data_IF_805996218222
#
_entry.id   IF_805996218222
#
_cell.length_a   1.000
_cell.length_b   1.000
_cell.length_c   1.000
_cell.angle_alpha   90.00
_cell.angle_beta   90.00
_cell.angle_gamma   90.00
#
_symmetry.space_group_name_H-M   'P 1'
#
loop_
_entity.id
_entity.type
_entity.pdbx_description
1 polymer ?
#
# COMPACT_ATOMS: atom_id res chain seq x y z
N UNK A 1 13.38 8.57 -94.31
CA UNK A 1 12.11 7.78 -94.53
C UNK A 1 11.21 7.67 -92.98
N UNK A 2 10.03 7.91 -93.06
CA UNK A 2 9.47 8.61 -92.02
C UNK A 2 8.75 7.01 -91.04
N UNK A 3 9.05 7.33 -89.79
CA UNK A 3 7.54 6.58 -89.31
C UNK A 3 7.82 7.04 -87.57
N UNK A 4 6.97 7.96 -87.22
CA UNK A 4 6.49 7.96 -85.84
C UNK A 4 5.53 6.82 -85.51
N UNK A 5 4.56 6.48 -84.36
CA UNK A 5 5.05 6.58 -83.09
C UNK A 5 4.02 5.66 -82.48
N UNK A 6 3.91 5.43 -80.91
CA UNK A 6 2.17 5.66 -80.24
C UNK A 6 2.44 5.87 -79.22
N UNK A 7 1.61 6.91 -78.39
CA UNK A 7 1.79 7.12 -76.97
C UNK A 7 0.70 6.20 -76.35
N UNK A 8 1.17 5.52 -75.62
CA UNK A 8 0.52 5.03 -74.28
C UNK A 8 0.33 5.71 -73.34
N UNK A 9 -1.16 6.61 -72.82
CA UNK A 9 -1.20 6.38 -71.68
C UNK A 9 -1.51 5.88 -70.57
N UNK A 10 -0.83 5.56 -69.54
CA UNK A 10 -0.89 4.84 -68.92
C UNK A 10 -1.84 6.17 -67.54
N UNK A 11 -2.94 5.74 -66.91
CA UNK A 11 -3.48 6.03 -65.93
C UNK A 11 -3.06 5.76 -64.84
N UNK A 12 -2.33 6.79 -63.87
CA UNK A 12 -2.26 6.06 -62.43
C UNK A 12 -3.02 6.41 -61.52
N UNK A 13 -4.09 5.24 -61.21
CA UNK A 13 -4.66 4.93 -60.15
C UNK A 13 -4.21 5.14 -59.02
N UNK A 14 -4.24 6.20 -58.50
CA UNK A 14 -4.12 6.70 -56.85
C UNK A 14 -4.71 6.16 -55.98
N UNK A 15 -4.64 5.15 -55.29
CA UNK A 15 -5.22 4.07 -54.32
C UNK A 15 -5.34 4.81 -52.83
N UNK A 16 -5.94 6.04 -52.61
CA UNK A 16 -6.43 6.51 -51.30
C UNK A 16 -6.03 5.61 -50.15
N UNK A 17 -5.13 5.63 -49.34
CA UNK A 17 -5.41 4.68 -48.00
C UNK A 17 -5.32 5.63 -47.03
N UNK A 18 -7.25 5.53 -46.73
CA UNK A 18 -7.82 6.11 -45.55
C UNK A 18 -7.30 5.71 -44.46
N UNK A 19 -6.61 6.43 -43.62
CA UNK A 19 -5.95 5.51 -42.28
C UNK A 19 -7.19 6.50 -41.55
N UNK A 20 -8.25 5.33 -41.06
CA UNK A 20 -9.10 5.69 -40.30
C UNK A 20 -8.66 5.70 -38.83
N UNK A 21 -7.75 6.69 -38.25
CA UNK A 21 -7.59 7.04 -37.22
C UNK A 21 -8.63 7.18 -36.23
N UNK A 22 -8.36 6.32 -35.30
CA UNK A 22 -9.86 5.69 -34.55
C UNK A 22 -9.39 7.03 -33.43
N UNK A 23 -10.06 7.59 -33.25
CA UNK A 23 -10.01 8.16 -32.59
C UNK A 23 -10.40 7.69 -30.94
N UNK A 24 -9.90 6.85 -29.65
CA UNK A 24 -9.72 6.93 -28.43
C UNK A 24 -10.21 8.07 -27.75
N UNK A 25 -12.34 7.86 -27.73
CA UNK A 25 -12.73 8.86 -27.19
C UNK A 25 -12.54 8.87 -25.49
N UNK A 26 -11.49 9.62 -24.81
CA UNK A 26 -11.53 9.47 -23.53
C UNK A 26 -12.79 9.60 -22.97
N UNK A 27 -13.62 8.68 -22.22
CA UNK A 27 -14.54 8.71 -21.71
C UNK A 27 -14.37 10.02 -20.55
N UNK A 28 -15.40 11.11 -20.47
CA UNK A 28 -15.70 12.27 -19.73
C UNK A 28 -15.86 11.43 -18.37
N UNK A 29 -15.50 12.07 -17.29
CA UNK A 29 -16.20 11.51 -16.02
C UNK A 29 -18.12 11.26 -15.97
N UNK A 30 -18.47 12.44 -16.47
CA UNK A 30 -19.95 12.77 -17.10
C UNK A 30 -21.00 11.06 -17.90
N UNK A 31 -19.66 10.56 -18.12
CA UNK A 31 -20.21 8.98 -19.08
C UNK A 31 -20.14 7.98 -18.02
N UNK A 32 -19.20 7.78 -17.13
CA UNK A 32 -18.92 7.08 -16.13
C UNK A 32 -20.01 6.88 -15.01
N UNK A 33 -21.29 5.71 -14.65
CA UNK A 33 -22.24 5.19 -13.99
C UNK A 33 -21.25 5.62 -12.83
N UNK A 34 -21.94 6.16 -11.20
CA UNK A 34 -21.70 5.89 -9.84
C UNK A 34 -21.34 4.76 -9.36
N UNK A 35 -21.55 3.26 -10.46
CA UNK A 35 -21.66 1.86 -10.19
C UNK A 35 -20.09 1.50 -11.13
N UNK A 36 -19.65 2.10 -12.24
CA UNK A 36 -18.82 1.43 -12.74
C UNK A 36 -17.62 2.30 -12.08
N UNK A 37 -17.48 3.31 -11.67
CA UNK A 37 -16.54 4.16 -11.03
C UNK A 37 -16.39 3.49 -9.41
N UNK A 38 -17.47 2.78 -9.01
CA UNK A 38 -17.39 2.00 -7.55
C UNK A 38 -16.58 1.24 -7.72
N UNK A 39 -17.08 0.43 -9.05
CA UNK A 39 -16.43 -0.83 -9.71
C UNK A 39 -14.94 -0.86 -9.78
N UNK A 40 -14.40 0.00 -10.52
CA UNK A 40 -13.03 0.14 -11.08
C UNK A 40 -12.20 0.19 -9.60
N UNK A 41 -13.07 1.22 -8.67
CA UNK A 41 -11.97 1.67 -7.24
C UNK A 41 -12.15 0.51 -6.66
N UNK A 42 -12.88 -0.22 -6.51
CA UNK A 42 -12.56 -1.41 -5.85
C UNK A 42 -11.95 -2.43 -6.61
N UNK A 43 -12.07 -2.89 -7.49
CA UNK A 43 -10.78 -3.27 -8.64
C UNK A 43 -9.38 -2.89 -8.12
N UNK A 44 -9.35 -1.23 -8.17
CA UNK A 44 -8.08 -1.12 -7.90
C UNK A 44 -7.57 -1.30 -6.61
N UNK A 45 -8.28 -1.20 -5.88
CA UNK A 45 -7.99 -0.66 -4.21
C UNK A 45 -8.00 -2.71 -3.90
N UNK A 46 -8.72 -3.58 -4.76
CA UNK A 46 -7.97 -5.14 -4.41
C UNK A 46 -7.11 -5.47 -5.01
N UNK A 47 -6.45 -4.97 -5.89
CA UNK A 47 -5.21 -5.20 -6.37
C UNK A 47 -3.74 -4.23 -5.20
N UNK A 48 -4.16 -3.18 -4.88
CA UNK A 48 -3.44 -2.17 -3.97
C UNK A 48 -2.80 -3.16 -2.76
N UNK A 49 -3.76 -3.24 -2.17
CA UNK A 49 -3.95 -4.09 -1.24
C UNK A 49 -3.02 -5.62 -1.85
N UNK A 50 -3.65 -6.18 -2.29
CA UNK A 50 -3.00 -7.59 -2.42
C UNK A 50 -1.89 -7.46 -3.12
N UNK A 51 -0.98 -6.08 -3.31
CA UNK A 51 0.00 -5.43 -4.44
C UNK A 51 1.12 -5.24 -2.63
N UNK A 52 0.52 -4.54 -2.02
CA UNK A 52 0.55 -4.43 -0.72
C UNK A 52 1.03 -5.16 0.58
N UNK A 53 0.16 -6.05 0.60
CA UNK A 53 0.56 -7.42 1.57
C UNK A 53 1.25 -8.33 0.89
N UNK A 54 1.56 -8.38 -0.02
CA UNK A 54 2.72 -9.44 -1.27
C UNK A 54 4.25 -8.70 -0.78
N UNK A 55 4.25 -7.71 -0.91
CA UNK A 55 5.68 -6.67 -0.96
C UNK A 55 6.03 -6.57 0.99
N UNK A 56 4.96 -6.53 2.00
CA UNK A 56 5.35 -6.17 2.73
C UNK A 56 5.75 -7.98 3.69
N UNK A 57 4.64 -8.71 3.75
CA UNK A 57 5.03 -10.03 3.98
C UNK A 57 5.64 -11.25 3.29
N UNK A 58 6.88 -9.99 3.04
CA UNK A 58 7.71 -11.18 2.51
C UNK A 58 9.14 -10.81 3.27
N UNK A 59 10.29 -11.53 3.05
CA UNK A 59 11.78 -11.56 4.25
C UNK A 59 11.90 -9.71 3.25
N UNK A 60 12.44 -9.25 4.38
CA UNK A 60 12.47 -7.55 4.39
C UNK A 60 11.97 -6.59 3.81
N UNK A 61 10.66 -7.36 3.35
CA UNK A 61 9.49 -6.32 2.93
C UNK A 61 9.24 -5.41 3.81
N UNK A 62 9.68 -5.10 5.79
CA UNK A 62 9.77 -3.97 6.16
C UNK A 62 11.49 -3.66 6.49
N UNK A 63 12.14 -4.79 6.75
CA UNK A 63 13.49 -4.23 7.24
C UNK A 63 14.11 -3.92 6.24
N UNK A 64 13.96 -3.72 5.12
CA UNK A 64 14.57 -3.76 3.61
C UNK A 64 13.90 -2.63 3.34
N UNK A 65 12.86 -1.21 3.72
CA UNK A 65 11.93 -1.15 2.95
C UNK A 65 12.22 0.44 3.89
N UNK A 66 12.93 1.32 3.34
CA UNK A 66 13.02 2.54 4.58
C UNK A 66 12.06 3.07 4.85
N UNK A 67 11.07 3.19 3.79
CA UNK A 67 9.42 3.96 3.76
C UNK A 67 8.84 3.28 4.91
N UNK A 68 8.92 1.91 5.28
CA UNK A 68 8.24 1.25 6.46
C UNK A 68 8.60 0.76 7.67
N UNK A 69 9.81 0.61 7.57
CA UNK A 69 10.87 0.05 8.52
C UNK A 69 11.02 0.57 9.59
N UNK A 70 10.33 -0.50 10.80
CA UNK A 70 10.73 -0.42 12.04
C UNK A 70 11.32 0.38 12.82
N UNK A 71 11.67 1.27 13.35
CA UNK A 71 12.93 1.54 14.38
C UNK A 71 12.55 1.06 15.31
N UNK A 72 13.56 1.21 16.70
CA UNK A 72 13.03 0.77 18.27
C UNK A 72 12.34 2.13 18.49
N UNK A 73 11.77 1.96 19.66
CA UNK A 73 10.91 2.63 20.53
C UNK A 73 12.06 4.04 21.02
N UNK A 74 11.16 5.04 21.14
CA UNK A 74 12.24 6.44 21.08
C UNK A 74 13.24 6.28 21.95
N UNK A 75 12.61 5.33 23.59
CA UNK A 75 13.38 5.06 24.67
C UNK A 75 14.42 4.78 24.58
N UNK A 76 14.27 3.72 24.06
CA UNK A 76 15.15 2.26 23.32
C UNK A 76 16.07 3.01 22.51
N UNK A 77 15.80 3.82 21.25
CA UNK A 77 16.47 4.38 20.90
C UNK A 77 17.31 5.54 21.74
N UNK A 78 16.97 6.20 22.25
CA UNK A 78 17.94 7.51 23.06
C UNK A 78 19.02 6.44 24.02
N UNK A 79 18.81 5.17 24.26
CA UNK A 79 19.55 4.50 25.66
C UNK A 79 20.52 3.61 24.28
N UNK A 80 20.41 3.66 23.17
CA UNK A 80 20.96 2.86 21.98
C UNK A 80 22.62 2.78 22.42
N UNK A 81 22.83 4.01 22.42
CA UNK A 81 24.65 4.59 22.46
C UNK A 81 25.34 3.88 23.53
N UNK A 82 24.50 4.26 24.98
CA UNK A 82 24.59 3.70 26.62
C UNK A 82 24.78 2.09 26.33
N UNK A 83 23.29 1.78 25.98
CA UNK A 83 23.50 -0.14 25.92
C UNK A 83 24.55 -0.88 25.32
N UNK A 84 24.93 -0.10 24.23
CA UNK A 84 26.26 -0.33 23.48
C UNK A 84 27.55 -0.74 23.85
N UNK A 85 27.82 0.85 24.88
CA UNK A 85 28.94 0.89 25.90
C UNK A 85 28.96 -0.37 26.63
N UNK A 86 27.68 -0.24 27.11
CA UNK A 86 27.27 -1.73 28.38
C UNK A 86 27.62 -3.34 27.39
N UNK A 87 27.72 -3.03 26.91
CA UNK A 87 28.23 -4.78 25.60
C UNK A 87 26.81 -5.42 25.04
N UNK A 88 25.30 -4.64 25.58
CA UNK A 88 24.45 -5.05 24.58
C UNK A 88 24.05 -4.54 23.68
N UNK A 89 25.37 -4.20 22.43
CA UNK A 89 24.90 -3.65 21.13
C UNK A 89 23.71 -4.80 20.15
N UNK A 90 24.77 -6.12 20.17
CA UNK A 90 24.15 -7.10 19.46
C UNK A 90 22.71 -7.42 19.67
N UNK A 91 22.22 -7.44 21.22
CA UNK A 91 20.90 -7.55 21.58
C UNK A 91 19.89 -6.56 21.14
N UNK A 92 20.61 -4.86 21.09
CA UNK A 92 19.96 -4.23 20.25
C UNK A 92 19.14 -4.76 19.07
N UNK A 93 20.66 -4.69 18.03
CA UNK A 93 20.62 -4.71 16.36
C UNK A 93 19.78 -6.25 16.42
N UNK A 94 19.83 -7.26 17.41
CA UNK A 94 18.65 -8.15 17.23
C UNK A 94 17.07 -8.00 17.60
N UNK A 95 16.92 -6.95 18.56
CA UNK A 95 15.51 -6.97 18.44
C UNK A 95 15.34 -5.40 17.79
N UNK A 96 15.74 -4.68 16.89
CA UNK A 96 15.31 -4.31 15.92
C UNK A 96 15.13 -4.23 14.73
N UNK A 97 15.99 -5.82 14.46
CA UNK A 97 15.35 -6.77 13.51
C UNK A 97 13.84 -7.81 13.27
N UNK A 98 13.67 -8.29 15.29
CA UNK A 98 12.83 -9.02 15.20
C UNK A 98 11.59 -7.97 15.39
N UNK A 99 11.51 -6.89 15.40
CA UNK A 99 10.26 -6.19 15.63
C UNK A 99 9.92 -6.15 14.24
N UNK A 100 10.43 -5.38 13.16
CA UNK A 100 10.27 -5.92 11.84
C UNK A 100 10.16 -6.89 11.21
N UNK A 101 11.20 -8.06 11.80
CA UNK A 101 10.26 -9.71 10.97
C UNK A 101 9.05 -9.83 11.54
N UNK A 102 8.48 -9.50 13.07
CA UNK A 102 7.18 -9.54 13.74
C UNK A 102 6.45 -9.04 12.51
N UNK A 103 6.84 -7.52 12.02
CA UNK A 103 5.51 -7.40 11.00
C UNK A 103 5.36 -7.90 9.80
N UNK A 104 6.29 -8.73 9.27
CA UNK A 104 6.44 -9.25 7.83
C UNK A 104 6.07 -10.18 8.38
N UNK A 105 5.58 -11.28 9.09
CA UNK A 105 4.90 -12.04 9.72
C UNK A 105 3.15 -11.98 9.94
N UNK A 106 3.27 -11.08 10.34
CA UNK A 106 1.79 -10.46 10.90
C UNK A 106 0.93 -9.82 9.57
N UNK A 107 1.52 -8.86 8.65
CA UNK A 107 0.59 -8.48 7.66
C UNK A 107 -0.01 -9.24 6.74
N UNK A 108 0.32 -10.47 6.35
CA UNK A 108 -0.33 -11.47 5.44
C UNK A 108 -1.45 -11.76 6.23
N UNK A 109 -1.81 -12.48 7.99
CA UNK A 109 -3.58 -11.71 7.94
C UNK A 109 -4.50 -10.63 8.08
N UNK A 110 -3.88 -9.43 7.48
CA UNK A 110 -4.47 -8.30 6.68
C UNK A 110 -5.35 -8.82 5.62
N UNK A 111 -4.91 -10.15 4.80
CA UNK A 111 -5.15 -10.15 3.46
C UNK A 111 -6.75 -10.00 3.27
N UNK A 112 -7.51 -10.98 3.90
CA UNK A 112 -8.89 -11.36 4.25
C UNK A 112 -9.85 -10.00 4.56
N UNK A 113 -9.26 -8.96 5.37
CA UNK A 113 -10.12 -8.51 6.05
C UNK A 113 -9.98 -7.56 5.09
N UNK A 114 -9.08 -7.08 4.58
CA UNK A 114 -9.11 -5.50 3.47
C UNK A 114 -9.39 -5.53 2.19
N UNK A 115 -9.52 -7.47 1.59
CA UNK A 115 -10.51 -7.23 1.10
C UNK A 115 -12.02 -7.67 1.22
N UNK A 116 -12.49 -7.98 2.01
CA UNK A 116 -13.88 -8.02 3.00
C UNK A 116 -13.90 -6.60 3.23
N UNK A 117 -12.87 -5.40 3.38
CA UNK A 117 -13.87 -4.21 3.42
C UNK A 117 -13.66 -3.69 2.14
N UNK A 118 -13.01 -3.82 0.88
CA UNK A 118 -13.00 -3.50 -0.22
C UNK A 118 -14.24 -3.73 -1.13
N UNK A 119 -14.72 -5.37 -0.71
CA UNK A 119 -16.09 -5.84 -1.09
C UNK A 119 -17.24 -5.39 -0.63
N UNK A 120 -16.98 -5.20 0.93
CA UNK A 120 -18.50 -3.90 1.41
C UNK A 120 -18.17 -2.80 1.22
N UNK A 121 -17.65 -2.07 0.46
CA UNK A 121 -17.49 -0.57 0.35
C UNK A 121 -18.77 -0.44 -0.70
N UNK A 122 -19.52 0.59 -0.44
CA UNK A 122 -20.58 1.24 -0.58
C UNK A 122 -20.37 2.75 -1.72
N UNK A 123 -21.14 2.68 -2.29
CA UNK A 123 -21.36 4.07 -3.18
C UNK A 123 -20.51 5.04 -3.05
N UNK A 124 -21.18 5.29 -2.06
CA UNK A 124 -20.93 6.54 -0.96
C UNK A 124 -19.74 6.56 -0.54
N UNK A 125 -18.90 5.69 -0.14
CA UNK A 125 -17.33 5.65 0.26
C UNK A 125 -16.75 5.39 -0.67
N UNK A 126 -16.94 5.16 -2.05
CA UNK A 126 -16.43 5.25 -3.42
C UNK A 126 -15.96 6.43 -3.67
N UNK A 127 -17.41 7.08 -3.61
CA UNK A 127 -17.02 8.77 -3.91
C UNK A 127 -15.96 9.31 -2.99
N UNK A 128 -16.16 9.29 -1.55
CA UNK A 128 -15.09 9.97 -0.74
C UNK A 128 -14.07 9.75 -0.68
N UNK A 129 -13.55 8.46 -1.38
CA UNK A 129 -12.59 8.56 -2.08
C UNK A 129 -12.01 8.79 -3.25
N UNK A 130 -12.59 8.96 -4.02
CA UNK A 130 -12.17 9.59 -5.37
C UNK A 130 -12.25 11.14 -5.40
N UNK A 131 -13.41 11.52 -4.78
CA UNK A 131 -13.14 12.90 -4.29
C UNK A 131 -12.35 13.24 -3.59
N UNK A 132 -12.33 12.49 -1.91
CA UNK A 132 -10.98 12.69 -1.21
C UNK A 132 -9.29 12.88 -1.70
N UNK A 133 -8.64 13.37 -0.59
CA UNK A 133 -7.18 14.00 -0.88
C UNK A 133 -6.38 12.81 -0.91
N UNK A 134 -4.81 13.05 -0.78
CA UNK A 134 -4.14 11.72 -0.83
C UNK A 134 -3.98 10.71 0.23
N UNK A 135 -4.98 10.80 1.52
CA UNK A 135 -5.27 9.83 2.49
C UNK A 135 -6.66 9.34 2.43
N UNK A 136 -7.81 9.65 1.26
CA UNK A 136 -8.35 9.04 1.44
C UNK A 136 -8.75 7.63 1.75
N UNK A 137 -8.01 6.67 0.48
CA UNK A 137 -7.87 5.61 1.25
C UNK A 137 -7.46 4.86 2.15
N UNK A 138 -6.03 5.25 3.01
CA UNK A 138 -5.47 5.23 4.27
C UNK A 138 -6.60 5.17 5.64
N UNK A 139 -7.31 6.23 5.45
CA UNK A 139 -8.12 6.96 6.17
C UNK A 139 -9.57 5.50 6.38
N UNK A 140 -10.14 5.51 4.84
CA UNK A 140 -11.12 4.01 4.82
C UNK A 140 -10.36 2.96 5.41
N UNK A 141 -9.56 2.27 5.21
CA UNK A 141 -9.08 1.15 5.27
C UNK A 141 -8.74 1.12 6.86
N UNK A 142 -8.39 2.37 7.89
CA UNK A 142 -7.97 2.80 9.15
C UNK A 142 -9.08 2.19 9.40
N UNK A 143 -10.49 3.26 9.51
CA UNK A 143 -11.56 3.06 9.82
C UNK A 143 -12.37 1.77 9.92
N UNK A 144 -11.98 1.05 8.92
CA UNK A 144 -13.16 -0.30 8.78
C UNK A 144 -12.35 -1.18 9.77
N UNK A 145 -10.84 -1.18 9.41
CA UNK A 145 -10.50 -2.82 9.90
C UNK A 145 -9.43 -1.99 11.03
N UNK A 146 -8.60 -0.96 10.86
CA UNK A 146 -7.78 -1.47 12.46
C UNK A 146 -7.79 -1.85 14.05
N UNK A 147 -9.28 -1.87 14.06
CA UNK A 147 -9.59 -2.93 16.00
C UNK A 147 -9.23 -4.22 15.09
N UNK A 148 -10.05 -5.08 14.64
CA UNK A 148 -9.88 -6.06 13.80
C UNK A 148 -8.54 -6.56 13.84
N UNK A 149 -7.43 -5.36 13.08
CA UNK A 149 -6.25 -5.86 13.00
C UNK A 149 -5.29 -5.94 13.62
N UNK A 150 -5.51 -4.96 14.81
CA UNK A 150 -4.21 -5.31 15.77
C UNK A 150 -4.73 -6.12 16.77
N UNK A 151 -6.00 -6.71 16.67
CA UNK A 151 -6.20 -8.02 17.47
C UNK A 151 -5.74 -9.33 16.91
N UNK A 152 -5.15 -9.38 15.61
CA UNK A 152 -4.78 -9.78 14.35
C UNK A 152 -3.46 -10.24 14.97
N UNK A 153 -3.00 -8.92 14.73
CA UNK A 153 -1.29 -8.65 14.70
C UNK A 153 -0.45 -8.93 16.10
N UNK A 154 -1.60 -8.78 17.01
CA UNK A 154 -0.48 -8.61 18.66
C UNK A 154 -0.40 -9.87 19.03
N UNK A 155 -0.97 -11.12 18.60
CA UNK A 155 -0.38 -12.37 19.03
C UNK A 155 0.78 -13.00 18.07
N UNK A 156 0.72 -12.83 16.71
CA UNK A 156 1.83 -13.04 16.00
C UNK A 156 3.42 -11.97 16.12
N UNK A 157 3.08 -10.72 16.60
CA UNK A 157 4.00 -10.16 17.34
C UNK A 157 4.76 -10.87 18.40
N UNK A 158 3.71 -11.12 19.19
CA UNK A 158 4.06 -11.64 20.65
C UNK A 158 4.85 -12.65 20.43
N UNK A 159 4.39 -13.47 19.45
CA UNK A 159 5.40 -14.89 19.30
C UNK A 159 6.86 -14.58 19.40
N UNK A 160 6.93 -13.77 18.38
CA UNK A 160 8.12 -12.72 16.87
C UNK A 160 9.08 -12.47 18.62
N UNK A 161 8.29 -11.68 19.33
CA UNK A 161 9.83 -11.17 20.21
C UNK A 161 9.43 -11.42 21.56
N UNK A 162 8.83 -12.32 22.04
CA UNK A 162 9.07 -13.11 23.02
C UNK A 162 10.25 -13.68 23.41
N UNK A 163 11.12 -13.79 22.25
CA UNK A 163 12.39 -14.71 22.40
C UNK A 163 13.41 -13.62 23.14
N UNK A 164 12.82 -12.20 22.74
CA UNK A 164 14.26 -11.23 22.90
C UNK A 164 14.30 -11.02 24.74
N UNK A 165 15.21 -11.09 25.33
CA UNK A 165 15.21 -10.41 26.96
C UNK A 165 15.01 -9.09 26.88
N UNK A 166 15.76 -8.55 25.73
CA UNK A 166 15.53 -6.85 26.11
C UNK A 166 14.00 -6.39 25.90
N UNK A 167 13.03 -7.21 24.80
CA UNK A 167 11.69 -6.57 24.99
C UNK A 167 11.09 -7.19 25.89
N UNK A 168 11.37 -7.78 26.51
CA UNK A 168 10.90 -8.42 28.31
C UNK A 168 10.85 -7.05 29.32
N UNK A 169 12.32 -7.05 29.10
CA UNK A 169 13.17 -5.57 29.85
C UNK A 169 11.94 -4.06 29.69
N UNK A 170 12.02 -3.97 28.42
CA UNK A 170 11.23 -3.12 27.98
C UNK A 170 9.72 -3.11 28.54
N UNK A 171 9.30 -3.40 28.38
CA UNK A 171 7.61 -4.07 28.44
C UNK A 171 7.42 -3.79 30.26
N UNK A 172 8.65 -4.30 31.00
CA UNK A 172 8.28 -4.20 32.32
C UNK A 172 8.63 -3.22 32.50
N UNK A 173 9.57 -2.13 32.24
CA UNK A 173 9.85 -0.24 32.52
C UNK A 173 8.66 0.37 32.09
N UNK A 174 8.76 0.01 30.91
CA UNK A 174 7.69 1.43 30.00
C UNK A 174 6.57 0.99 30.47
N UNK A 175 5.68 -0.31 30.89
CA UNK A 175 4.47 -0.77 31.52
C UNK A 175 4.65 0.25 32.57
N UNK A 176 5.06 0.21 33.52
CA UNK A 176 5.29 0.59 34.85
C UNK A 176 5.06 2.08 34.78
N UNK A 177 5.87 2.56 33.61
CA UNK A 177 6.06 3.94 33.04
C UNK A 177 4.52 4.40 32.61
N UNK A 178 4.17 3.75 32.16
CA UNK A 178 2.64 4.04 31.24
C UNK A 178 1.03 4.29 32.63
N UNK A 179 1.47 3.45 33.82
CA UNK A 179 0.45 3.84 34.37
C UNK A 179 0.80 5.15 35.15
N UNK A 180 2.23 5.81 34.99
CA UNK A 180 2.11 7.36 35.08
C UNK A 180 1.65 8.24 34.22
N UNK A 181 1.65 7.76 33.29
CA UNK A 181 1.16 8.58 32.55
C UNK A 181 2.69 9.34 31.41
N UNK A 182 3.76 8.60 31.90
CA UNK A 182 4.73 8.70 31.34
C UNK A 182 5.13 7.96 29.82
N UNK A 183 4.65 7.38 29.53
CA UNK A 183 4.92 6.56 27.99
C UNK A 183 3.34 6.49 27.69
N UNK A 184 3.07 6.22 26.19
CA UNK A 184 1.78 6.30 25.80
C UNK A 184 1.66 4.70 25.73
N UNK A 185 0.14 4.50 25.78
CA UNK A 185 -0.85 3.31 26.13
C UNK A 185 0.03 2.42 24.76
N UNK A 186 -0.04 2.95 23.13
CA UNK A 186 0.68 2.03 22.37
C UNK A 186 2.21 1.98 22.43
N UNK A 187 2.81 2.41 22.98
CA UNK A 187 4.08 1.96 23.29
C UNK A 187 4.59 1.70 24.95
N UNK A 188 3.00 1.15 25.32
CA UNK A 188 3.58 0.86 26.74
C UNK A 188 4.50 -0.97 26.52
N UNK A 189 3.93 -1.77 25.38
CA UNK A 189 4.88 -2.98 24.84
C UNK A 189 5.36 -2.75 23.64
N UNK A 190 6.42 -3.60 23.57
CA UNK A 190 7.35 -3.67 22.37
C UNK A 190 6.00 -4.25 21.76
N UNK A 191 5.34 -5.19 21.78
CA UNK A 191 4.46 -6.07 21.29
C UNK A 191 3.04 -4.95 20.73
N UNK A 192 2.36 -3.94 21.36
CA UNK A 192 1.96 -2.45 20.93
C UNK A 192 2.35 -1.65 20.06
N UNK A 193 3.52 -1.52 20.43
CA UNK A 193 4.62 -0.83 19.30
C UNK A 193 4.65 -1.21 18.24
N UNK A 194 5.29 -2.37 17.87
CA UNK A 194 5.18 -2.75 16.24
C UNK A 194 4.04 -3.24 15.84
N UNK A 195 2.79 -4.06 16.57
CA UNK A 195 1.39 -4.19 15.80
C UNK A 195 1.16 -2.56 15.15
N UNK A 196 1.35 -1.44 16.21
CA UNK A 196 0.88 0.14 15.67
C UNK A 196 1.61 0.34 14.37
N UNK A 197 2.93 0.13 14.69
CA UNK A 197 3.70 0.46 13.32
C UNK A 197 3.94 -0.25 12.26
N UNK A 198 3.16 -1.61 12.02
CA UNK A 198 3.22 -2.39 11.25
C UNK A 198 1.74 -1.93 10.41
N UNK A 199 0.29 -1.64 11.09
CA UNK A 199 -1.01 -1.57 10.70
C UNK A 199 -0.17 0.35 9.71
N UNK A 200 0.21 1.28 10.50
CA UNK A 200 0.60 2.69 9.70
C UNK A 200 1.72 2.21 8.10
N UNK A 201 2.61 0.90 8.42
CA UNK A 201 3.25 0.60 7.05
C UNK A 201 2.46 0.02 6.55
N UNK A 202 1.87 -0.67 6.91
CA UNK A 202 0.39 -1.17 5.82
C UNK A 202 -0.48 -0.24 4.76
N UNK A 203 -1.13 0.38 5.82
CA UNK A 203 -1.50 1.57 4.90
C UNK A 203 -1.25 2.45 4.05
N UNK A 204 0.06 2.55 4.42
CA UNK A 204 1.20 4.00 4.14
C UNK A 204 1.04 2.93 2.75
N UNK A 205 1.62 2.06 2.56
CA UNK A 205 1.95 1.03 1.30
C UNK A 205 0.78 0.67 0.22
N UNK A 206 -0.57 0.48 0.83
CA UNK A 206 -1.85 0.84 0.04
C UNK A 206 -1.82 2.16 -0.44
N UNK A 207 -1.82 3.46 0.16
CA UNK A 207 -2.17 4.74 -0.39
C UNK A 207 -0.87 4.76 -1.53
N UNK A 208 -0.07 4.47 -1.02
CA UNK A 208 1.34 4.08 -2.61
C UNK A 208 0.87 3.59 -3.76
N UNK A 209 0.25 2.57 -3.15
CA UNK A 209 0.05 1.62 -4.36
C UNK A 209 -1.29 2.46 -5.27
N UNK A 210 -2.25 2.39 -4.53
CA UNK A 210 -3.31 3.84 -5.04
C UNK A 210 -2.92 4.73 -5.91
N UNK A 211 -1.79 5.75 -4.99
CA UNK A 211 -1.58 6.50 -5.86
C UNK A 211 -0.81 6.46 -7.27
N UNK A 212 -0.30 5.62 -7.18
CA UNK A 212 0.72 4.62 -8.49
C UNK A 212 -0.52 4.14 -9.44
N UNK A 213 -1.35 3.49 -9.00
CA UNK A 213 -2.82 3.73 -10.14
C UNK A 213 -3.70 5.03 -10.68
N UNK A 214 -3.34 6.07 -9.69
CA UNK A 214 -4.07 7.06 -10.25
C UNK A 214 -2.78 7.58 -11.38
N UNK A 215 -1.53 7.94 -11.24
CA UNK A 215 -0.94 8.32 -11.62
C UNK A 215 -0.50 7.64 -13.28
N UNK A 216 -0.78 6.58 -12.72
CA UNK A 216 -0.89 5.99 -14.75
C UNK A 216 -2.00 4.61 -14.41
N UNK A 217 -3.31 5.28 -14.63
CA UNK A 217 -4.13 4.10 -14.98
C UNK A 217 -4.23 2.91 -15.75
N UNK A 218 -2.98 3.40 -17.17
CA UNK A 218 -2.95 2.24 -17.93
C UNK A 218 -2.00 1.14 -17.31
N UNK A 219 -1.00 1.22 -16.62
CA UNK A 219 -0.31 -0.05 -16.12
C UNK A 219 -0.92 -0.53 -15.05
N UNK A 220 -2.31 -0.19 -14.70
CA UNK A 220 -2.80 -1.01 -13.49
C UNK A 220 -3.49 -2.49 -14.34
N UNK A 221 -3.43 -2.51 -15.59
CA UNK A 221 -3.80 -3.97 -16.88
C UNK A 221 -5.67 -3.73 -16.26
N UNK A 222 -6.32 -3.28 -15.61
CA UNK A 222 -7.92 -3.69 -15.95
C UNK A 222 -8.95 -2.34 -16.38
N UNK A 223 -9.53 -2.82 -17.65
CA UNK A 223 -9.86 -1.62 -18.60
C UNK A 223 -11.13 -1.01 -17.52
N UNK A 224 -11.49 -1.34 -16.44
CA UNK A 224 -12.54 -0.76 -15.32
C UNK A 224 -11.67 0.06 -15.01
N UNK A 225 -10.68 0.06 -14.45
CA UNK A 225 -9.44 0.82 -13.56
C UNK A 225 -8.96 2.10 -14.27
N UNK A 226 -8.62 1.59 -15.64
CA UNK A 226 -8.22 2.77 -16.82
C UNK A 226 -9.13 3.71 -17.08
N UNK A 227 -10.57 3.48 -17.10
CA UNK A 227 -11.84 3.90 -17.63
C UNK A 227 -12.25 5.08 -16.18
N UNK A 228 -12.17 4.61 -15.12
CA UNK A 228 -12.14 5.45 -13.77
C UNK A 228 -11.09 6.57 -13.32
N UNK A 229 -10.17 5.69 -13.64
CA UNK A 229 -8.60 6.62 -13.74
C UNK A 229 -8.62 7.43 -14.36
N UNK A 230 -8.60 7.01 -15.80
CA UNK A 230 -8.33 7.80 -16.85
C UNK A 230 -9.52 9.13 -17.27
N UNK A 231 -10.42 9.27 -16.47
CA UNK A 231 -11.07 10.35 -16.46
C UNK A 231 -11.29 11.02 -15.42
N UNK A 232 -10.34 11.06 -14.82
CA UNK A 232 -10.13 11.91 -13.66
C UNK A 232 -8.65 12.71 -13.57
N UNK A 233 -8.14 12.28 -14.70
CA UNK A 233 -7.27 13.56 -15.38
C UNK A 233 -7.70 14.67 -16.10
#
# INVERSE_FOLDING_TARGET
>A
MFVRPARAFLSAMLLGVFAAAGSASALSIDQLTSSDASAGLKAALDQGVTSAVASLGKADGFWGNPKVRIPLPENLQRAKSALKLMGKGREIDELERAINRAAEEAVPQSKQLLTNAVKSMTVEDAKRILTGGDDSVTQFFKSKTAPQLTERFLPVVGKVTAKSGLAQQYNSLAGQAAQFGLVKADEATIERYVTQKALDGLYTMIGEEERKIRANPVAAGSDIVRRVFGALK
#
